data_IF_998028481774
#
_entry.id   IF_998028481774
#
_cell.length_a   1.000
_cell.length_b   1.000
_cell.length_c   1.000
_cell.angle_alpha   90.00
_cell.angle_beta   90.00
_cell.angle_gamma   90.00
#
_symmetry.space_group_name_H-M   'P 1'
#
loop_
_entity.id
_entity.type
_entity.pdbx_description
1 polymer ?
#
# COMPACT_ATOMS: atom_id res chain seq x y z
N UNK A 1 -9.29 -13.46 2.11
CA UNK A 1 -9.07 -12.01 2.12
C UNK A 1 -7.97 -11.40 1.84
N UNK A 2 -8.25 -10.14 1.35
CA UNK A 2 -7.11 -9.19 0.37
C UNK A 2 -6.43 -8.01 1.39
N UNK A 3 -5.40 -7.54 1.40
CA UNK A 3 -4.45 -6.75 1.77
C UNK A 3 -3.76 -5.77 0.95
N UNK A 4 -3.55 -4.35 1.52
CA UNK A 4 -3.36 -3.08 0.82
C UNK A 4 -2.22 -3.00 1.26
N UNK A 5 -1.03 -2.66 0.64
CA UNK A 5 0.20 -1.78 0.92
C UNK A 5 -0.36 -0.51 0.79
N UNK A 6 0.53 0.50 1.90
CA UNK A 6 0.41 1.79 1.87
C UNK A 6 1.74 2.33 2.55
N UNK A 7 1.81 3.44 2.20
CA UNK A 7 2.95 4.39 3.23
C UNK A 7 1.93 5.86 3.25
N UNK A 8 2.58 6.22 4.60
CA UNK A 8 2.04 7.83 5.14
C UNK A 8 2.62 8.63 4.60
N UNK A 9 2.55 9.60 3.72
CA UNK A 9 3.51 10.47 3.24
C UNK A 9 3.34 11.67 4.15
N UNK A 10 3.99 12.42 4.99
CA UNK A 10 3.88 13.68 5.47
C UNK A 10 4.05 14.85 4.48
N UNK A 11 3.52 15.29 3.90
CA UNK A 11 3.81 16.40 2.60
C UNK A 11 2.61 17.39 3.80
N UNK A 12 3.47 18.66 3.34
CA UNK A 12 3.46 19.79 3.83
C UNK A 12 1.53 20.32 4.07
N UNK A 13 0.81 19.51 2.58
CA UNK A 13 -0.48 20.11 2.69
C UNK A 13 -1.52 18.67 3.65
N UNK A 14 -0.55 18.02 4.18
CA UNK A 14 -0.78 17.32 5.15
C UNK A 14 -0.95 15.54 5.19
N UNK A 15 -1.32 14.66 5.70
CA UNK A 15 -0.97 13.44 6.06
C UNK A 15 -1.91 13.03 4.52
N UNK A 16 -0.89 12.13 3.84
CA UNK A 16 -1.57 11.64 2.52
C UNK A 16 -0.92 10.17 2.52
N UNK A 17 -2.32 9.55 2.86
CA UNK A 17 -2.24 8.06 2.39
C UNK A 17 -2.14 8.04 1.04
N UNK A 18 -1.11 7.07 0.64
CA UNK A 18 -0.57 6.67 -0.60
C UNK A 18 -0.37 5.13 -0.94
N UNK A 19 -1.63 4.60 -1.70
CA UNK A 19 -1.65 3.08 -1.93
C UNK A 19 -0.76 2.19 -2.43
N UNK A 20 -0.30 0.83 -2.79
CA UNK A 20 0.32 0.53 -3.78
C UNK A 20 -0.18 0.16 -4.73
N UNK A 21 -0.22 0.48 -5.80
CA UNK A 21 -0.85 0.57 -7.33
C UNK A 21 -0.37 -0.79 -7.86
N UNK A 22 1.02 -0.60 -8.24
CA UNK A 22 1.91 -1.77 -9.12
C UNK A 22 3.02 -1.80 -8.54
N UNK A 23 3.70 -2.97 -8.58
CA UNK A 23 5.01 -3.07 -8.28
C UNK A 23 5.80 -3.85 -9.93
N UNK A 24 6.94 -3.55 -10.66
CA UNK A 24 7.31 -3.76 -11.69
C UNK A 24 8.74 -3.54 -11.93
N UNK A 25 9.43 -4.02 -11.75
CA UNK A 25 10.83 -4.51 -12.06
C UNK A 25 11.47 -3.92 -10.87
N UNK A 26 10.90 -3.98 -9.80
CA UNK A 26 11.51 -3.81 -8.20
C UNK A 26 11.04 -2.20 -7.63
N UNK A 27 10.81 -1.44 -8.86
CA UNK A 27 9.94 -0.40 -8.25
C UNK A 27 8.29 -0.30 -7.89
N UNK A 28 8.02 0.43 -6.60
CA UNK A 28 6.68 0.58 -6.36
C UNK A 28 5.76 1.82 -6.99
N UNK A 29 4.42 1.59 -7.65
CA UNK A 29 4.02 2.62 -8.25
C UNK A 29 2.98 2.90 -6.97
N UNK A 30 2.90 4.15 -6.55
CA UNK A 30 1.99 4.32 -5.49
C UNK A 30 0.25 5.02 -6.30
N UNK A 31 -0.50 5.05 -5.12
CA UNK A 31 -1.77 5.64 -6.15
C UNK A 31 -2.61 6.42 -4.64
N UNK A 32 -3.01 8.03 -4.40
CA UNK A 32 -4.00 8.35 -3.73
C UNK A 32 -4.98 7.79 -3.41
N UNK A 33 -5.78 7.29 -4.63
CA UNK A 33 -6.67 6.51 -4.71
C UNK A 33 -7.14 4.89 -4.32
N UNK A 34 -7.66 4.58 -3.29
CA UNK A 34 -7.84 3.40 -2.50
C UNK A 34 -8.40 2.26 -3.48
N UNK A 35 -9.32 2.54 -3.85
CA UNK A 35 -10.02 1.62 -4.94
C UNK A 35 -9.15 0.96 -6.34
N UNK A 36 -7.91 2.01 -6.30
CA UNK A 36 -6.54 1.79 -6.96
C UNK A 36 -5.77 0.87 -6.98
N UNK A 37 -5.99 0.16 -5.54
CA UNK A 37 -4.96 -0.28 -4.51
C UNK A 37 -4.65 -2.13 -5.33
N UNK A 38 -3.24 -2.21 -5.22
CA UNK A 38 -3.25 -3.63 -5.23
C UNK A 38 -3.59 -4.30 -4.16
N UNK A 39 -4.42 -5.57 -4.64
CA UNK A 39 -4.24 -6.34 -3.46
C UNK A 39 -3.42 -7.27 -3.51
N UNK A 40 -3.05 -7.65 -2.51
CA UNK A 40 -1.82 -8.71 -1.98
C UNK A 40 -2.57 -9.97 -1.11
N UNK A 41 -1.97 -11.43 -1.11
CA UNK A 41 -2.22 -12.32 -0.31
C UNK A 41 -1.53 -11.78 1.37
N UNK A 42 -2.22 -12.38 2.60
CA UNK A 42 -1.58 -11.77 4.41
C UNK A 42 -0.15 -11.91 3.71
N UNK A 43 0.59 -13.17 3.35
CA UNK A 43 1.63 -13.60 3.16
C UNK A 43 2.93 -12.61 2.25
N UNK A 44 2.21 -12.24 1.25
CA UNK A 44 2.76 -11.41 0.32
C UNK A 44 2.85 -10.16 1.10
N UNK A 45 1.88 -9.82 1.58
CA UNK A 45 1.81 -8.29 1.86
C UNK A 45 2.67 -7.91 3.32
N UNK A 46 2.70 -9.44 4.13
CA UNK A 46 3.85 -9.05 5.24
C UNK A 46 5.32 -8.91 4.28
N UNK A 47 5.35 -9.97 3.84
CA UNK A 47 6.93 -9.93 2.86
C UNK A 47 7.09 -8.33 2.54
N UNK A 48 6.50 -8.10 1.66
CA UNK A 48 6.83 -6.90 0.67
C UNK A 48 6.70 -5.64 2.13
N UNK A 49 5.61 -5.71 2.89
CA UNK A 49 5.94 -4.58 3.95
C UNK A 49 7.33 -4.50 4.25
N UNK A 50 7.98 -5.43 4.73
CA UNK A 50 9.08 -5.36 5.42
C UNK A 50 10.43 -5.04 4.34
N UNK A 51 10.14 -5.96 3.32
CA UNK A 51 11.36 -5.47 2.25
C UNK A 51 10.91 -4.18 2.11
N UNK A 52 9.72 -3.50 2.01
CA UNK A 52 9.61 -2.17 1.42
C UNK A 52 10.13 -1.11 1.97
N UNK A 53 9.85 -1.24 3.49
CA UNK A 53 9.21 -0.54 4.32
C UNK A 53 7.88 0.58 4.54
N UNK A 54 7.10 -0.45 4.35
CA UNK A 54 5.65 -0.02 4.61
C UNK A 54 4.53 -0.55 4.81
N UNK A 55 3.56 -0.12 5.49
CA UNK A 55 2.55 -0.57 6.25
C UNK A 55 1.43 -1.83 5.19
N UNK A 56 0.85 -1.98 6.51
CA UNK A 56 -0.34 -3.42 5.36
C UNK A 56 -1.29 -3.02 6.12
N UNK A 57 -2.71 -3.12 5.30
CA UNK A 57 -4.01 -2.80 6.06
C UNK A 57 -4.75 -4.56 5.45
N UNK A 58 -6.08 -4.52 6.17
CA UNK A 58 -6.70 -5.76 5.44
C UNK A 58 -8.23 -4.43 4.92
N UNK A 59 -8.45 -4.69 3.05
CA UNK A 59 -9.03 -4.02 2.23
C UNK A 59 -10.32 -3.75 2.58
N UNK A 60 -10.98 -4.47 4.05
CA UNK A 60 -11.90 -4.34 4.72
C UNK A 60 -12.40 -3.09 5.52
N UNK A 61 -10.93 -2.51 5.89
CA UNK A 61 -10.97 -1.55 6.54
C UNK A 61 -10.88 0.04 5.74
N UNK A 62 -10.41 -0.52 4.05
CA UNK A 62 -10.54 0.90 3.11
C UNK A 62 -12.04 1.00 2.44
N UNK A 63 -12.58 1.87 2.45
CA UNK A 63 -14.04 2.16 2.16
C UNK A 63 -13.80 3.15 1.01
#
# INVERSE_FOLDING_TARGET
MSYILYRNNIDPAGHSFQYVKKIRNGKIYFTSHAPDAKNFVFVKAVFLSLKFNLSWISRRYIR
#
